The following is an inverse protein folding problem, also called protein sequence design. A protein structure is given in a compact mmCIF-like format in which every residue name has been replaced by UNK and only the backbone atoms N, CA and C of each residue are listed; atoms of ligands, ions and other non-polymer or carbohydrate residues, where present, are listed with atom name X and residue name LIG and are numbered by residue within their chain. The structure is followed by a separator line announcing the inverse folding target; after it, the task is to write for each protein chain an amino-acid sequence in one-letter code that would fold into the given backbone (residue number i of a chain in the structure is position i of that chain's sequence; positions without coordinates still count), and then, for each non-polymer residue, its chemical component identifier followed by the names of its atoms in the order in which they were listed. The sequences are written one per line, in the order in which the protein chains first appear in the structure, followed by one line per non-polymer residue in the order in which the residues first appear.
data_IF_983616531437
#
_entry.id   IF_983616531437
#
_cell.length_a   1.000
_cell.length_b   1.000
_cell.length_c   1.000
_cell.angle_alpha   90.00
_cell.angle_beta   90.00
_cell.angle_gamma   90.00
#
_symmetry.space_group_name_H-M   'P 1'
#
loop_
_entity.id
_entity.type
_entity.pdbx_description
1 polymer ?
#
# COMPACT_ATOMS: atom_id res chain seq x y z
N UNK A 1 3.39 46.11 12.15
CA UNK A 1 3.37 45.12 11.04
C UNK A 1 3.76 43.33 10.93
N UNK A 2 5.27 43.65 11.21
CA UNK A 2 6.25 42.74 11.55
C UNK A 2 5.37 41.79 12.55
N UNK A 3 5.24 41.96 13.60
CA UNK A 3 4.64 41.00 15.02
C UNK A 3 3.70 40.89 14.95
N UNK A 4 2.82 40.90 13.93
CA UNK A 4 1.25 40.71 14.04
C UNK A 4 1.57 39.40 13.16
N UNK A 5 2.64 39.75 11.82
CA UNK A 5 2.74 38.32 10.78
C UNK A 5 3.16 37.24 11.44
N UNK A 6 4.06 37.37 12.09
CA UNK A 6 4.88 35.86 13.25
C UNK A 6 3.62 35.96 13.86
N UNK A 7 2.81 36.07 14.27
CA UNK A 7 1.53 35.56 15.33
C UNK A 7 0.81 35.03 14.66
N UNK A 8 0.11 35.35 13.03
CA UNK A 8 -0.22 34.54 12.66
C UNK A 8 0.11 33.12 11.89
N UNK A 9 1.46 33.57 11.90
CA UNK A 9 1.99 32.12 11.36
C UNK A 9 1.98 30.93 12.42
N UNK A 10 2.39 31.28 13.38
CA UNK A 10 2.82 30.09 14.54
C UNK A 10 1.34 29.94 14.67
N UNK A 11 -0.36 30.78 14.74
CA UNK A 11 -1.31 30.32 15.31
C UNK A 11 -1.74 28.88 13.86
N UNK A 12 -1.51 29.45 12.51
CA UNK A 12 -1.65 28.66 11.83
C UNK A 12 -1.27 27.61 11.52
N UNK A 13 0.22 27.08 11.85
CA UNK A 13 1.11 25.98 11.84
C UNK A 13 0.75 25.10 13.46
N UNK A 14 -0.12 25.59 14.30
CA UNK A 14 -0.37 25.06 15.16
C UNK A 14 -1.60 24.35 15.26
N UNK A 15 -2.61 24.90 14.22
CA UNK A 15 -3.51 24.59 13.64
C UNK A 15 -3.86 23.59 12.92
N UNK A 16 -2.59 22.89 12.45
CA UNK A 16 -2.31 22.12 11.38
C UNK A 16 -1.42 20.85 11.44
N UNK A 17 -1.41 20.54 13.01
CA UNK A 17 -0.63 19.81 13.74
C UNK A 17 -1.56 18.69 14.98
N UNK A 18 -3.11 18.89 14.66
CA UNK A 18 -3.58 18.37 15.61
C UNK A 18 -4.54 17.21 14.23
N UNK A 19 -3.76 16.32 15.02
CA UNK A 19 -4.49 15.01 14.13
C UNK A 19 -6.19 14.45 14.17
N UNK A 20 -7.15 15.41 13.33
CA UNK A 20 -8.25 14.83 13.40
C UNK A 20 -8.44 13.36 13.63
N UNK A 21 -8.90 12.90 14.77
CA UNK A 21 -9.05 11.78 14.71
C UNK A 21 -10.57 11.21 14.54
N UNK A 22 -10.54 10.87 13.15
CA UNK A 22 -11.20 10.46 12.25
C UNK A 22 -11.69 9.33 12.89
N UNK A 23 -12.94 9.35 13.84
CA UNK A 23 -13.61 8.60 14.78
C UNK A 23 -14.73 8.42 13.61
N UNK A 24 -14.38 7.08 12.27
CA UNK A 24 -15.62 6.21 11.69
C UNK A 24 -16.24 4.90 12.17
N UNK A 25 -16.11 4.58 13.45
CA UNK A 25 -16.22 3.36 14.40
C UNK A 25 -17.48 3.47 14.68
N UNK A 26 -18.68 2.72 14.04
CA UNK A 26 -19.66 2.27 14.63
C UNK A 26 -21.11 2.52 13.46
N UNK A 27 -20.74 2.41 12.03
CA UNK A 27 -22.37 1.99 11.33
C UNK A 27 -21.90 0.35 10.67
N UNK A 28 -21.76 -0.40 11.00
CA UNK A 28 -21.98 -1.77 10.67
C UNK A 28 -22.31 -2.63 11.30
N UNK A 29 -22.24 -2.52 12.72
CA UNK A 29 -22.31 -3.43 13.69
C UNK A 29 -23.85 -4.13 14.01
N UNK A 30 -24.39 -3.83 12.97
CA UNK A 30 -25.98 -3.73 13.63
C UNK A 30 -26.91 -4.75 12.64
N UNK A 31 -26.33 -5.36 11.68
CA UNK A 31 -27.01 -6.33 10.68
C UNK A 31 -26.50 -7.88 10.36
N UNK A 32 -26.00 -8.30 11.50
CA UNK A 32 -25.80 -9.48 11.49
C UNK A 32 -25.39 -10.52 12.56
N UNK A 33 -26.38 -10.02 13.28
CA UNK A 33 -26.99 -10.99 14.75
C UNK A 33 -27.69 -12.00 14.17
N UNK A 34 -27.39 -13.16 14.14
CA UNK A 34 -27.83 -14.93 13.79
C UNK A 34 -27.04 -16.11 13.33
N UNK A 35 -25.81 -16.34 13.92
CA UNK A 35 -25.27 -17.19 14.34
C UNK A 35 -24.22 -17.03 15.61
N UNK A 36 -24.28 -17.57 16.70
CA UNK A 36 -23.42 -17.92 17.65
C UNK A 36 -21.47 -19.08 16.81
N UNK A 37 -20.79 -17.97 16.31
CA UNK A 37 -19.43 -18.89 15.94
C UNK A 37 -18.34 -18.39 15.65
N UNK A 38 -17.46 -18.39 16.73
CA UNK A 38 -15.79 -17.74 16.33
C UNK A 38 -15.60 -17.00 15.28
N UNK A 39 -15.73 -15.44 15.89
CA UNK A 39 -15.41 -14.54 15.35
C UNK A 39 -13.73 -13.79 15.63
N UNK A 40 -13.73 -14.43 17.08
CA UNK A 40 -12.17 -14.16 17.59
C UNK A 40 -11.19 -14.50 17.04
N UNK A 41 -11.05 -15.65 16.52
CA UNK A 41 -10.18 -16.67 16.22
C UNK A 41 -9.11 -16.63 14.76
N UNK A 42 -10.23 -16.14 13.88
CA UNK A 42 -10.72 -15.78 12.67
C UNK A 42 -9.73 -14.36 12.27
N UNK A 43 -10.23 -13.52 12.87
CA UNK A 43 -9.12 -12.02 12.28
C UNK A 43 -8.07 -11.99 12.66
N UNK A 44 -7.54 -12.48 13.95
CA UNK A 44 -6.31 -12.74 14.12
C UNK A 44 -5.67 -13.52 13.85
N UNK A 45 -5.45 -14.39 13.05
CA UNK A 45 -5.22 -15.85 11.87
C UNK A 45 -4.59 -14.93 10.87
N UNK A 46 -5.47 -14.01 9.86
CA UNK A 46 -5.52 -13.62 9.00
C UNK A 46 -4.53 -11.93 9.18
N UNK A 47 -4.61 -11.53 10.24
CA UNK A 47 -3.72 -10.59 10.35
C UNK A 47 -2.27 -10.83 10.77
N UNK A 48 -2.27 -11.90 11.22
CA UNK A 48 -0.92 -13.03 11.83
C UNK A 48 -0.13 -13.15 10.81
N UNK A 49 -1.02 -13.91 9.74
CA UNK A 49 -0.89 -14.65 8.71
C UNK A 49 -0.01 -13.54 7.41
N UNK A 50 -0.53 -12.24 7.36
CA UNK A 50 -0.26 -11.42 6.45
C UNK A 50 1.03 -10.96 6.92
N UNK A 51 0.87 -10.75 8.07
CA UNK A 51 2.59 -9.81 8.71
C UNK A 51 3.82 -11.22 8.75
N UNK A 52 3.41 -12.07 9.05
CA UNK A 52 4.28 -13.25 8.52
C UNK A 52 4.74 -13.53 7.36
N UNK A 53 3.76 -13.12 6.41
CA UNK A 53 4.24 -13.56 4.89
C UNK A 53 5.06 -12.38 4.01
N UNK A 54 4.56 -11.13 5.07
CA UNK A 54 5.33 -9.98 4.84
C UNK A 54 6.84 -9.74 5.19
N UNK A 55 7.19 -10.61 6.59
CA UNK A 55 8.55 -10.79 6.72
C UNK A 55 9.39 -11.53 5.96
N UNK A 56 8.47 -12.68 5.45
CA UNK A 56 9.41 -13.76 4.24
C UNK A 56 9.60 -13.23 3.15
N UNK A 57 8.42 -12.46 2.80
CA UNK A 57 8.58 -11.47 1.39
C UNK A 57 9.67 -10.38 1.50
N UNK A 58 10.22 -9.95 2.17
CA UNK A 58 11.23 -8.82 2.55
C UNK A 58 12.77 -9.72 3.14
N UNK A 59 12.53 -10.43 3.44
CA UNK A 59 13.42 -11.42 3.34
C UNK A 59 14.20 -12.10 1.92
N UNK A 60 13.01 -12.08 1.10
CA UNK A 60 13.02 -12.60 0.06
C UNK A 60 13.66 -11.50 -0.96
N UNK A 61 12.99 -10.01 -0.73
CA UNK A 61 13.87 -9.16 -1.80
C UNK A 61 14.77 -8.81 -1.48
N UNK A 62 15.44 -8.66 0.33
CA UNK A 62 16.38 -9.10 0.26
C UNK A 62 17.63 -9.62 -0.03
N UNK A 63 17.40 -10.36 -0.46
CA UNK A 63 18.35 -12.07 -1.22
C UNK A 63 18.80 -12.72 0.00
N UNK A 64 18.09 -12.34 1.35
CA UNK A 64 18.36 -13.22 2.47
C UNK A 64 17.99 -14.52 2.76
N UNK A 65 16.69 -14.92 2.33
CA UNK A 65 16.00 -15.78 2.02
C UNK A 65 16.22 -15.98 0.10
N UNK A 66 16.07 -17.38 0.21
CA UNK A 66 15.88 -18.10 -1.22
C UNK A 66 15.04 -19.19 -1.25
N UNK A 67 14.22 -19.35 -2.63
CA UNK A 67 13.01 -19.54 -2.80
C UNK A 67 13.31 -21.52 -2.37
N UNK A 68 13.95 -22.02 -2.41
CA UNK A 68 14.70 -23.48 -1.88
C UNK A 68 14.72 -23.50 -0.12
N UNK A 69 14.45 -22.45 0.59
CA UNK A 69 14.73 -22.94 1.78
C UNK A 69 13.01 -21.97 2.60
N UNK A 70 12.00 -22.34 1.59
CA UNK A 70 11.21 -21.98 2.24
C UNK A 70 10.02 -23.33 1.90
N UNK A 71 9.20 -23.45 3.34
CA UNK A 71 8.45 -24.78 3.32
C UNK A 71 6.68 -23.93 2.25
N UNK A 72 5.92 -25.15 2.39
CA UNK A 72 4.27 -24.92 2.25
C UNK A 72 3.72 -24.07 2.90
N UNK A 73 4.13 -23.91 4.14
CA UNK A 73 3.86 -23.11 5.19
C UNK A 73 4.04 -21.88 4.75
N UNK A 74 5.26 -21.68 4.56
CA UNK A 74 6.06 -20.37 4.23
C UNK A 74 5.56 -19.56 3.51
N UNK A 75 4.99 -20.34 1.98
CA UNK A 75 4.12 -20.05 1.06
C UNK A 75 2.75 -19.66 0.79
N UNK A 76 2.09 -20.37 2.18
CA UNK A 76 1.13 -20.28 2.51
C UNK A 76 1.05 -19.03 2.95
N UNK A 77 1.94 -18.19 4.30
CA UNK A 77 1.89 -17.03 4.51
C UNK A 77 2.17 -15.75 3.75
N UNK A 78 3.11 -16.19 2.61
CA UNK A 78 3.23 -15.13 1.88
C UNK A 78 1.99 -15.20 0.61
N UNK A 79 1.26 -16.24 0.74
CA UNK A 79 -0.73 -16.22 0.15
C UNK A 79 -0.83 -15.51 0.66
N UNK A 80 -1.02 -15.40 2.15
CA UNK A 80 -2.15 -14.76 2.96
C UNK A 80 -1.26 -13.29 2.72
N UNK A 81 -0.42 -12.96 2.98
CA UNK A 81 0.29 -11.08 2.86
C UNK A 81 -0.16 -11.00 1.31
N UNK A 82 -0.05 -11.54 0.49
CA UNK A 82 -0.44 -11.04 -0.81
C UNK A 82 -1.91 -10.83 -1.15
N UNK A 83 -2.74 -11.68 -0.23
CA UNK A 83 -4.21 -11.71 -0.61
C UNK A 83 -4.56 -10.41 -0.07
N UNK A 84 -3.86 -10.27 1.05
CA UNK A 84 -4.11 -8.79 1.93
C UNK A 84 -3.42 -8.10 1.26
N UNK A 85 -2.50 -7.76 0.60
CA UNK A 85 -2.67 -6.19 -0.41
C UNK A 85 -3.46 -6.29 -1.68
N UNK A 86 -4.28 -7.48 -2.09
CA UNK A 86 -5.26 -7.84 -2.81
C UNK A 86 -6.37 -7.12 -2.28
N UNK A 87 -6.71 -7.76 -1.06
CA UNK A 87 -8.27 -7.29 -1.11
C UNK A 87 -8.83 -7.00 0.36
N UNK A 88 -7.04 -6.39 1.05
CA UNK A 88 -7.55 -5.40 2.27
C UNK A 88 -8.21 -5.95 3.61
N UNK A 89 -8.61 -4.96 3.34
CA UNK A 89 -10.68 -5.47 4.91
C UNK A 89 -11.01 -6.36 4.46
N UNK A 90 -11.25 -7.07 3.51
CA UNK A 90 -12.05 -7.91 2.82
C UNK A 90 -11.21 -9.52 2.88
N UNK A 91 -10.38 -9.35 3.21
CA UNK A 91 -9.19 -10.82 3.11
C UNK A 91 -10.11 -11.99 4.07
N UNK A 92 -10.27 -11.38 5.14
CA UNK A 92 -11.15 -12.71 6.07
C UNK A 92 -12.44 -12.92 5.60
N UNK A 93 -13.00 -12.22 4.73
CA UNK A 93 -14.44 -12.14 4.29
C UNK A 93 -14.53 -12.80 2.95
N UNK A 94 -13.13 -13.31 2.42
CA UNK A 94 -12.60 -13.84 1.57
C UNK A 94 -12.17 -15.51 1.84
N UNK A 95 -11.35 -15.72 2.77
CA UNK A 95 -11.28 -16.79 3.51
C UNK A 95 -12.33 -17.21 3.96
N UNK A 96 -13.39 -16.82 4.57
CA UNK A 96 -14.74 -17.78 4.22
C UNK A 96 -15.26 -17.88 3.26
N UNK A 97 -15.51 -17.19 1.96
CA UNK A 97 -15.82 -18.02 0.83
C UNK A 97 -15.33 -18.70 0.19
N UNK A 98 -14.17 -18.68 0.31
CA UNK A 98 -13.27 -20.07 -0.36
C UNK A 98 -13.33 -21.29 0.40
N UNK A 99 -12.96 -21.21 1.89
CA UNK A 99 -13.11 -22.50 2.77
C UNK A 99 -14.71 -22.65 2.39
N UNK A 100 -16.00 -22.30 2.39
CA UNK A 100 -17.06 -22.82 2.17
C UNK A 100 -17.30 -23.07 0.25
N UNK A 101 -16.66 -22.42 -0.53
CA UNK A 101 -16.55 -22.92 -1.62
C UNK A 101 -15.61 -24.49 -2.01
N UNK A 102 -14.77 -24.54 -1.43
CA UNK A 102 -13.77 -25.24 -1.93
C UNK A 102 -12.98 -26.10 -0.59
N UNK A 103 -13.62 -25.94 0.82
CA UNK A 103 -13.07 -26.22 1.99
C UNK A 103 -11.47 -25.87 2.63
N UNK A 104 -11.07 -26.06 3.98
CA UNK A 104 -10.00 -25.25 4.33
C UNK A 104 -8.96 -25.57 3.65
N UNK A 105 -8.53 -27.09 3.33
CA UNK A 105 -7.52 -27.41 2.29
C UNK A 105 -7.66 -27.11 0.97
N UNK A 106 -8.58 -26.29 0.46
CA UNK A 106 -8.89 -25.48 -0.70
C UNK A 106 -8.22 -24.88 -0.84
N UNK A 107 -8.68 -23.61 0.32
CA UNK A 107 -8.29 -22.20 0.61
C UNK A 107 -6.85 -22.18 0.98
N UNK A 108 -6.01 -22.53 1.73
CA UNK A 108 -4.82 -23.69 1.97
C UNK A 108 -3.96 -23.68 0.70
N UNK A 109 -3.82 -24.61 0.35
CA UNK A 109 -3.82 -24.81 -1.34
C UNK A 109 -3.77 -23.47 -2.44
N UNK A 110 -4.88 -22.95 -2.19
CA UNK A 110 -5.35 -21.38 -2.68
C UNK A 110 -3.86 -19.73 -2.27
N UNK A 111 -3.47 -20.57 -1.12
CA UNK A 111 -2.90 -19.55 -0.51
C UNK A 111 -1.29 -19.60 -0.74
N UNK A 112 -1.21 -21.24 -1.07
CA UNK A 112 0.10 -21.57 -1.30
C UNK A 112 0.67 -21.45 -2.47
N UNK A 113 0.05 -21.66 -2.92
CA UNK A 113 -0.18 -21.76 -4.89
C UNK A 113 -0.04 -20.20 -5.88
N UNK A 114 -0.64 -19.22 -4.63
CA UNK A 114 -0.56 -18.00 -4.70
C UNK A 114 0.45 -17.03 -4.28
N UNK A 115 0.84 -17.71 -2.72
CA UNK A 115 2.29 -17.60 -2.37
C UNK A 115 3.50 -17.68 -3.65
N UNK A 116 3.38 -19.05 -4.39
CA UNK A 116 4.45 -19.40 -4.82
C UNK A 116 4.48 -18.64 -6.27
N UNK A 117 3.29 -18.48 -6.62
CA UNK A 117 3.02 -17.62 -7.79
C UNK A 117 3.87 -16.00 -8.00
N UNK A 118 3.57 -15.46 -6.87
CA UNK A 118 3.82 -14.20 -6.81
C UNK A 118 4.88 -13.67 -5.53
N UNK A 119 5.28 -14.66 -4.83
CA UNK A 119 7.02 -14.28 -4.60
C UNK A 119 7.69 -14.85 -5.93
N UNK A 120 7.34 -15.28 -7.70
CA UNK A 120 8.36 -15.64 -8.33
C UNK A 120 8.86 -17.03 -8.25
N UNK A 121 9.03 -17.61 -7.21
CA UNK A 121 9.88 -19.21 -6.79
C UNK A 121 9.07 -20.16 -7.34
N UNK A 122 7.85 -20.23 -8.06
CA UNK A 122 7.11 -21.13 -8.85
C UNK A 122 6.36 -20.46 -9.50
N UNK A 123 6.44 -19.85 -10.98
CA UNK A 123 5.40 -19.27 -11.28
C UNK A 123 4.28 -20.59 -12.16
N UNK A 124 4.26 -21.81 -12.07
CA UNK A 124 3.55 -22.97 -12.70
C UNK A 124 2.93 -24.04 -11.98
N UNK A 125 3.39 -22.99 -10.76
CA UNK A 125 2.70 -23.91 -9.45
C UNK A 125 0.94 -24.16 -9.88
N UNK A 126 0.17 -24.88 -9.51
CA UNK A 126 -1.43 -25.83 -10.03
C UNK A 126 -1.97 -24.52 -8.83
N UNK A 127 -2.79 -23.91 -9.58
CA UNK A 127 -4.25 -23.34 -8.96
C UNK A 127 -5.16 -24.80 -8.40
N UNK A 128 -5.96 -24.74 -7.59
CA UNK A 128 -7.25 -25.33 -7.50
C UNK A 128 -8.19 -25.04 -9.04
N UNK A 129 -8.72 -26.44 -9.48
CA UNK A 129 -9.84 -25.73 -10.64
C UNK A 129 -10.58 -25.36 -10.35
N UNK A 130 -11.28 -25.28 -8.85
CA UNK A 130 -12.72 -24.95 -8.37
C UNK A 130 -12.74 -23.55 -8.89
N UNK A 131 -11.90 -22.81 -9.57
CA UNK A 131 -12.34 -21.06 -9.59
C UNK A 131 -12.34 -20.84 -10.74
N UNK A 132 -13.38 -20.56 -11.29
CA UNK A 132 -14.20 -20.37 -13.09
C UNK A 132 -12.99 -18.77 -12.93
N UNK A 133 -13.77 -18.00 -11.81
CA UNK A 133 -13.08 -16.71 -12.08
C UNK A 133 -11.30 -16.02 -11.90
N UNK A 134 -10.53 -17.24 -11.85
CA UNK A 134 -9.26 -17.21 -11.80
C UNK A 134 -8.22 -17.71 -12.83
N UNK A 135 -9.36 -18.67 -13.62
CA UNK A 135 -8.97 -18.89 -15.11
C UNK A 135 -8.74 -17.83 -16.36
N UNK A 136 -9.73 -16.64 -15.90
CA UNK A 136 -8.98 -14.93 -16.09
C UNK A 136 -7.53 -14.97 -15.91
N UNK A 137 -6.86 -15.07 -14.74
CA UNK A 137 -6.22 -15.02 -14.41
C UNK A 137 -4.59 -15.53 -15.03
N UNK A 138 -5.16 -16.61 -14.91
CA UNK A 138 -3.75 -17.70 -15.99
C UNK A 138 -3.32 -17.26 -17.58
N UNK A 139 -4.34 -16.33 -17.88
CA UNK A 139 -4.36 -15.49 -19.13
C UNK A 139 -3.29 -14.50 -18.80
N UNK A 140 -3.34 -13.76 -18.06
CA UNK A 140 -2.82 -12.21 -16.92
C UNK A 140 -1.63 -12.67 -16.31
N UNK A 141 -1.37 -13.91 -16.03
CA UNK A 141 -0.18 -14.20 -14.80
C UNK A 141 1.00 -13.94 -15.02
N UNK A 142 1.43 -13.95 -16.69
CA UNK A 142 2.76 -14.01 -17.41
C UNK A 142 3.01 -12.25 -17.20
N UNK A 143 2.32 -12.01 -17.35
CA UNK A 143 2.34 -10.07 -17.51
C UNK A 143 2.07 -9.09 -16.50
N UNK A 144 1.25 -9.84 -15.45
CA UNK A 144 0.98 -9.00 -14.34
C UNK A 144 2.53 -8.58 -13.25
N UNK A 145 3.17 -10.06 -13.07
CA UNK A 145 4.09 -9.63 -12.36
C UNK A 145 4.77 -8.72 -12.45
N UNK A 146 5.62 -8.09 -13.46
CA UNK A 146 6.77 -6.86 -13.77
C UNK A 146 5.66 -5.89 -13.20
N UNK A 147 4.39 -5.65 -13.78
CA UNK A 147 3.83 -4.79 -13.34
C UNK A 147 3.43 -4.17 -11.14
N UNK A 148 3.48 -5.37 -10.95
CA UNK A 148 3.00 -5.47 -9.50
C UNK A 148 4.25 -5.40 -8.80
N UNK A 149 5.18 -5.61 -9.67
CA UNK A 149 6.21 -5.68 -9.56
C UNK A 149 7.20 -4.18 -9.54
N UNK A 150 6.76 -4.08 -10.04
CA UNK A 150 7.26 -2.55 -10.42
C UNK A 150 6.45 -1.36 -9.76
N UNK A 151 5.50 -1.85 -9.16
CA UNK A 151 4.70 -0.96 -8.08
C UNK A 151 5.20 -1.39 -6.03
N UNK A 152 5.71 -2.40 -6.25
CA UNK A 152 6.29 -3.13 -5.15
C UNK A 152 7.43 -2.70 -5.02
N UNK A 153 8.75 -2.67 -5.72
CA UNK A 153 9.76 -2.19 -6.09
C UNK A 153 9.85 -0.66 -6.40
N UNK A 154 8.62 -0.25 -6.52
CA UNK A 154 8.49 1.44 -6.81
C UNK A 154 7.62 2.24 -6.05
N UNK A 155 8.50 1.38 -4.33
CA UNK A 155 8.01 1.69 -2.95
C UNK A 155 9.01 3.36 -2.60
N UNK A 156 9.30 3.82 -3.92
CA UNK A 156 10.26 5.20 -3.59
C UNK A 156 9.57 6.12 -4.46
N UNK A 157 8.35 6.16 -4.90
CA UNK A 157 7.47 7.55 -5.40
C UNK A 157 6.03 7.80 -4.88
N UNK A 158 7.25 9.03 -3.89
CA UNK A 158 5.96 9.79 -3.38
C UNK A 158 4.53 9.91 -3.65
N UNK A 159 3.72 10.13 -2.62
CA UNK A 159 2.36 9.93 -2.30
C UNK A 159 1.89 11.15 -3.28
N UNK A 160 2.80 11.60 -3.87
CA UNK A 160 2.54 13.36 -4.65
C UNK A 160 2.79 12.85 -6.00
N UNK A 161 2.56 11.82 -6.69
CA UNK A 161 3.05 11.14 -8.43
C UNK A 161 1.64 11.25 -8.66
N UNK A 162 0.47 11.19 -8.38
CA UNK A 162 -0.68 10.95 -9.53
C UNK A 162 -1.39 12.16 -9.86
N UNK A 163 -0.97 13.02 -9.07
CA UNK A 163 -1.43 15.01 -9.74
C UNK A 163 -0.41 15.57 -10.69
N UNK A 164 0.98 14.63 -10.45
CA UNK A 164 2.14 15.01 -11.07
C UNK A 164 2.88 15.24 -12.65
N UNK A 165 1.21 15.06 -13.41
CA UNK A 165 2.07 15.07 -15.24
C UNK A 165 1.41 16.41 -15.67
N UNK A 166 0.81 16.84 -15.39
CA UNK A 166 -0.48 17.62 -16.77
C UNK A 166 -0.54 19.05 -15.88
N UNK A 167 -0.73 19.11 -15.00
CA UNK A 167 -1.44 20.59 -13.99
C UNK A 167 -0.76 21.03 -13.07
N UNK A 168 -0.40 20.18 -12.14
CA UNK A 168 0.56 20.84 -11.24
C UNK A 168 1.73 21.21 -11.68
N UNK A 169 1.85 20.41 -12.23
CA UNK A 169 4.14 20.84 -12.91
C UNK A 169 3.90 22.69 -13.64
N UNK A 170 2.64 22.59 -14.27
CA UNK A 170 2.72 23.96 -14.43
C UNK A 170 2.48 25.07 -13.32
N UNK A 171 2.13 24.80 -12.36
CA UNK A 171 1.59 26.20 -11.43
C UNK A 171 3.02 26.26 -10.39
N UNK A 172 3.35 24.75 -10.14
CA UNK A 172 4.55 24.81 -9.20
C UNK A 172 5.69 25.52 -10.13
N UNK A 173 6.08 25.46 -11.52
CA UNK A 173 7.13 25.86 -12.46
C UNK A 173 6.70 27.68 -12.46
N UNK A 174 5.22 28.03 -12.49
CA UNK A 174 5.08 29.40 -12.44
C UNK A 174 5.17 30.07 -10.99
N UNK A 175 5.04 28.96 -10.07
CA UNK A 175 5.35 30.16 -8.71
C UNK A 175 6.93 30.43 -8.35
N UNK A 176 7.55 29.30 -8.73
CA UNK A 176 9.07 28.73 -8.58
C UNK A 176 9.69 30.48 -9.49
N UNK A 177 9.00 30.92 -10.67
CA UNK A 177 9.19 31.89 -11.62
C UNK A 177 9.30 32.92 -11.34
N UNK A 178 7.77 32.88 -10.54
CA UNK A 178 7.77 34.52 -10.05
C UNK A 178 8.88 34.67 -9.12
N UNK A 179 8.65 33.88 -8.00
CA UNK A 179 9.65 33.98 -6.78
C UNK A 179 11.41 34.38 -6.83
N UNK A 180 11.58 33.44 -8.52
CA UNK A 180 12.94 33.62 -8.88
C UNK A 180 12.74 35.23 -9.56
N UNK A 181 12.37 35.70 -10.36
CA UNK A 181 12.43 37.65 -10.44
C UNK A 181 12.29 38.04 -9.49
N UNK A 182 11.51 37.81 -8.39
CA UNK A 182 11.18 38.76 -7.31
C UNK A 182 12.51 38.78 -6.22
N UNK A 183 13.19 37.65 -6.29
CA UNK A 183 14.69 37.43 -5.93
C UNK A 183 15.63 38.18 -6.18
N UNK A 184 15.92 38.01 -7.91
CA UNK A 184 16.69 38.71 -8.43
C UNK A 184 16.78 40.18 -8.38
N UNK A 185 15.43 40.48 -8.28
CA UNK A 185 15.11 41.97 -8.48
C UNK A 185 15.32 42.60 -7.02
N UNK A 186 15.34 41.82 -5.82
CA UNK A 186 15.66 41.71 -4.41
C UNK A 186 16.99 41.59 -4.07
N UNK A 187 18.05 40.89 -4.91
CA UNK A 187 19.63 40.74 -4.86
C UNK A 187 20.15 41.98 -5.80
N UNK A 188 19.20 42.45 -6.90
CA UNK A 188 19.83 43.77 -7.81
C UNK A 188 19.69 44.92 -6.73
N UNK A 189 18.60 45.21 -5.84
CA UNK A 189 18.10 45.88 -5.08
C UNK A 189 18.87 46.77 -3.98
N UNK A 190 19.19 45.26 -3.59
CA UNK A 190 20.32 45.25 -2.08
C UNK A 190 22.13 45.52 -2.59
N UNK A 191 22.14 44.74 -3.95
CA UNK A 191 23.52 45.16 -4.59
C UNK A 191 23.71 46.81 -4.61
N UNK A 192 22.67 47.17 -5.45
CA UNK A 192 22.79 49.02 -5.66
C UNK A 192 22.49 49.64 -4.16
N UNK A 193 21.89 49.25 -2.98
CA UNK A 193 21.92 49.79 -1.67
C UNK A 193 23.28 49.65 -1.02
N UNK A 194 24.09 48.63 -1.13
CA UNK A 194 25.45 48.36 -0.68
C UNK A 194 26.03 49.03 -1.41
N UNK A 195 26.28 49.74 -2.68
CA UNK A 195 27.22 50.41 -3.39
C UNK A 195 26.84 51.74 -3.11
N UNK A 196 26.16 52.29 -2.65
CA UNK A 196 25.86 53.58 -2.29
C UNK A 196 26.08 54.37 -0.65
N UNK A 197 26.38 52.87 -0.17
CA UNK A 197 27.37 53.23 1.24
C UNK A 197 29.01 53.44 1.03
#
# INVERSE_FOLDING_TARGET
MKKYLFVTIVVFTLSLIIPTRSFAQGMMQGMMDGNDTTISESESHTTQGEAEGKGLWEGLQANELGCENLSDEDFHALGMYFMGLMAGDSHEAMDTMMTQMMGEEGEDQMHIAMGKRMSGCDSDAALPQSMPALSGFEGMSGNMMPMMMNMMMGGGTNPMGTFSWGLGFWLVTLTLLVWLVVGVLAAIWLAKQIRKK
#
